data_IF_201156493742
#
_entry.id   IF_201156493742
#
_cell.length_a   1.000
_cell.length_b   1.000
_cell.length_c   1.000
_cell.angle_alpha   90.00
_cell.angle_beta   90.00
_cell.angle_gamma   90.00
#
_symmetry.space_group_name_H-M   'P 1'
#
loop_
_entity.id
_entity.type
_entity.pdbx_description
1 polymer ?
#
# COMPACT_ATOMS: atom_id res chain seq x y z
N UNK A 1 -5.22 52.90 -13.97
CA UNK A 1 -4.43 51.47 -14.06
C UNK A 1 -4.32 51.11 -13.18
N UNK A 2 -5.55 49.86 -12.84
CA UNK A 2 -5.30 48.79 -12.09
C UNK A 2 -4.51 47.60 -12.32
N UNK A 3 -3.34 47.24 -12.98
CA UNK A 3 -2.78 46.02 -12.83
C UNK A 3 -3.35 44.99 -12.18
N UNK A 4 -3.48 44.37 -11.92
CA UNK A 4 -3.85 43.07 -11.48
C UNK A 4 -2.85 42.40 -11.48
N UNK A 5 -1.98 42.14 -10.40
CA UNK A 5 -0.93 41.10 -10.13
C UNK A 5 -1.67 39.60 -9.81
N UNK A 6 -2.14 38.92 -10.82
CA UNK A 6 -1.82 37.15 -10.57
C UNK A 6 -0.34 37.04 -10.99
N UNK A 7 -0.08 37.04 -9.86
CA UNK A 7 1.23 35.94 -9.33
C UNK A 7 0.28 34.42 -9.27
N UNK A 8 0.96 33.62 -10.87
CA UNK A 8 0.52 32.30 -10.02
C UNK A 8 0.80 31.68 -9.09
N UNK A 9 -0.11 31.38 -7.91
CA UNK A 9 0.07 30.85 -6.40
C UNK A 9 0.75 29.68 -7.07
N UNK A 10 1.79 29.37 -6.13
CA UNK A 10 2.76 28.09 -5.99
C UNK A 10 2.07 27.05 -5.72
N UNK A 11 1.89 25.78 -6.44
CA UNK A 11 1.47 24.72 -6.55
C UNK A 11 1.40 24.67 -4.69
N UNK A 12 0.52 24.02 -3.99
CA UNK A 12 0.79 23.43 -2.43
C UNK A 12 1.20 21.56 -2.76
N UNK A 13 2.55 22.35 -1.78
CA UNK A 13 3.77 20.81 -1.95
C UNK A 13 2.50 19.57 -1.22
N UNK A 14 2.01 19.74 -0.26
CA UNK A 14 1.02 18.24 -0.06
C UNK A 14 0.10 18.02 -1.13
N UNK A 15 -0.87 18.59 -1.70
CA UNK A 15 -1.47 18.48 -2.92
C UNK A 15 -0.68 17.98 -4.30
N UNK A 16 0.65 18.46 -4.62
CA UNK A 16 1.45 17.91 -5.72
C UNK A 16 2.06 16.71 -5.22
N UNK A 17 2.54 16.57 -3.82
CA UNK A 17 2.45 15.41 -2.87
C UNK A 17 1.56 14.06 -3.33
N UNK A 18 0.28 14.22 -3.26
CA UNK A 18 -0.86 13.55 -3.37
C UNK A 18 -0.89 13.16 -5.05
N UNK A 19 -1.34 14.11 -5.78
CA UNK A 19 -1.05 13.88 -7.26
C UNK A 19 -0.08 12.80 -7.43
N UNK A 20 1.19 13.11 -7.24
CA UNK A 20 2.18 12.33 -8.17
C UNK A 20 2.06 10.57 -7.11
N UNK A 21 1.41 10.28 -5.87
CA UNK A 21 1.41 9.37 -5.17
C UNK A 21 0.18 8.57 -6.20
N UNK A 22 -1.05 9.50 -6.05
CA UNK A 22 -2.26 8.90 -6.76
C UNK A 22 -1.89 8.16 -8.29
N UNK A 23 -1.08 9.36 -9.17
CA UNK A 23 -0.60 8.55 -10.37
C UNK A 23 0.13 7.57 -10.37
N UNK A 24 1.05 7.61 -9.12
CA UNK A 24 1.85 6.20 -9.61
C UNK A 24 1.20 5.30 -9.05
N UNK A 25 0.13 5.02 -8.12
CA UNK A 25 -0.61 3.86 -7.55
C UNK A 25 -1.90 3.42 -8.76
N UNK A 26 -2.01 4.04 -9.39
CA UNK A 26 -2.63 4.08 -10.77
C UNK A 26 -1.75 3.18 -11.43
N UNK A 27 -1.03 3.35 -11.74
CA UNK A 27 0.56 3.06 -12.95
C UNK A 27 0.91 1.49 -12.33
N UNK A 28 1.32 2.12 -11.45
CA UNK A 28 1.97 0.23 -10.06
C UNK A 28 0.69 -0.55 -10.28
N UNK A 29 -0.59 -0.44 -10.58
CA UNK A 29 -1.55 -1.21 -9.91
C UNK A 29 -2.01 -1.75 -11.87
N UNK A 30 -1.93 -1.19 -12.48
CA UNK A 30 -2.12 -1.51 -14.01
C UNK A 30 -1.28 -2.53 -15.00
N UNK A 31 0.27 -2.26 -14.43
CA UNK A 31 1.15 -2.84 -14.32
C UNK A 31 1.89 -4.01 -13.50
N UNK A 32 1.12 -3.91 -12.65
CA UNK A 32 0.74 -5.20 -11.82
C UNK A 32 0.07 -6.28 -12.34
N UNK A 33 -0.75 -5.83 -12.61
CA UNK A 33 -2.06 -6.35 -13.23
C UNK A 33 -1.58 -6.89 -15.46
N UNK A 34 -0.44 -6.53 -15.52
CA UNK A 34 0.05 -7.12 -16.65
C UNK A 34 1.27 -7.62 -16.41
N UNK A 35 1.51 -7.80 -15.22
CA UNK A 35 3.34 -8.73 -15.28
C UNK A 35 2.71 -10.30 -15.75
N UNK A 36 2.04 -10.71 -16.11
CA UNK A 36 1.98 -12.04 -16.02
C UNK A 36 1.52 -12.16 -18.04
N UNK A 37 1.59 -10.74 -18.33
CA UNK A 37 1.14 -10.54 -19.56
C UNK A 37 -0.55 -10.81 -19.83
N UNK A 38 -1.34 -10.69 -19.32
CA UNK A 38 -2.85 -11.04 -19.06
C UNK A 38 -3.64 -10.26 -18.46
N UNK A 39 -4.46 -8.91 -18.41
CA UNK A 39 -4.97 -8.22 -17.37
C UNK A 39 -6.64 -9.03 -17.25
N UNK A 40 -7.10 -9.20 -16.28
CA UNK A 40 -8.28 -10.06 -15.75
C UNK A 40 -9.43 -9.12 -15.44
N UNK A 41 -10.62 -9.42 -15.39
CA UNK A 41 -11.34 -8.38 -14.60
C UNK A 41 -11.77 -8.06 -13.51
N UNK A 42 -11.26 -9.44 -12.52
CA UNK A 42 -11.12 -9.51 -10.95
C UNK A 42 -9.78 -8.67 -11.09
N UNK A 43 -8.95 -8.50 -11.60
CA UNK A 43 -7.53 -7.60 -11.04
C UNK A 43 -7.96 -5.84 -11.09
N UNK A 44 -9.16 -6.01 -12.27
CA UNK A 44 -9.63 -4.47 -12.31
C UNK A 44 -10.30 -4.18 -11.05
N UNK A 45 -11.35 -5.22 -11.30
CA UNK A 45 -11.97 -5.12 -10.08
C UNK A 45 -11.85 -5.07 -8.58
N UNK A 46 -10.41 -5.40 -8.12
CA UNK A 46 -9.69 -5.93 -6.98
C UNK A 46 -9.19 -4.17 -6.31
N UNK A 47 -8.56 -3.43 -7.87
CA UNK A 47 -8.31 -1.92 -7.75
C UNK A 47 -8.90 -1.24 -7.67
N UNK A 48 -10.19 -1.08 -8.00
CA UNK A 48 -11.31 -0.41 -7.87
C UNK A 48 -12.18 -0.71 -6.72
N UNK A 49 -12.13 -1.60 -6.35
CA UNK A 49 -12.42 -1.79 -4.56
C UNK A 49 -11.65 -1.13 -3.70
N UNK A 50 -10.63 -0.83 -3.99
CA UNK A 50 -9.56 -0.35 -2.79
C UNK A 50 -9.41 0.70 -3.32
N UNK A 51 -9.48 1.15 -4.20
CA UNK A 51 -8.72 2.76 -5.07
C UNK A 51 -10.90 3.30 -5.30
N UNK A 52 -10.38 4.65 -4.60
CA UNK A 52 -12.00 5.57 -4.66
C UNK A 52 -11.20 6.25 -5.94
N UNK A 53 -12.30 6.30 -6.96
CA UNK A 53 -12.03 7.34 -8.16
C UNK A 53 -13.27 8.03 -8.15
N UNK A 54 -13.40 9.20 -8.56
CA UNK A 54 -14.67 10.24 -8.59
C UNK A 54 -15.44 9.90 -10.10
N UNK A 55 -15.99 10.27 -10.07
CA UNK A 55 -17.49 10.09 -11.04
C UNK A 55 -16.62 10.66 -12.54
N UNK A 56 -16.09 11.66 -12.06
CA UNK A 56 -15.96 12.83 -12.81
C UNK A 56 -14.60 12.37 -13.60
N UNK A 57 -13.25 11.29 -12.61
CA UNK A 57 -12.21 11.55 -13.25
C UNK A 57 -12.26 9.70 -14.01
N UNK A 58 -13.24 8.56 -13.69
CA UNK A 58 -13.20 7.49 -14.18
C UNK A 58 -12.47 7.45 -15.60
N UNK A 59 -13.46 8.20 -16.34
CA UNK A 59 -12.81 8.42 -17.95
C UNK A 59 -11.12 8.68 -18.42
N UNK A 60 -10.52 9.68 -17.51
CA UNK A 60 -9.22 9.88 -17.53
C UNK A 60 -8.24 8.68 -16.91
N UNK A 61 -8.68 8.48 -15.47
CA UNK A 61 -8.47 7.07 -14.82
C UNK A 61 -8.26 5.86 -15.51
N UNK A 62 -9.39 5.43 -16.29
CA UNK A 62 -9.08 4.46 -17.29
C UNK A 62 -8.60 4.75 -18.23
N UNK A 63 -8.46 5.79 -18.91
CA UNK A 63 -7.26 6.04 -20.52
C UNK A 63 -5.94 5.69 -19.52
N UNK A 64 -5.55 6.84 -18.63
CA UNK A 64 -4.07 6.44 -17.72
C UNK A 64 -3.69 4.68 -17.81
N UNK A 65 -5.03 4.25 -17.31
CA UNK A 65 -4.59 2.63 -16.66
C UNK A 65 -4.50 2.21 -17.91
N UNK A 66 -4.90 2.53 -19.43
CA UNK A 66 -5.10 1.25 -20.04
C UNK A 66 -3.67 1.84 -21.23
N UNK A 67 -3.45 2.86 -20.87
CA UNK A 67 -1.84 3.26 -21.44
C UNK A 67 -0.83 2.73 -20.63
N UNK A 68 -0.78 2.46 -19.03
CA UNK A 68 0.12 2.26 -18.30
C UNK A 68 0.07 0.39 -18.12
N UNK A 69 -0.86 -0.26 -18.46
CA UNK A 69 -1.25 -1.44 -18.50
C UNK A 69 -0.61 -2.58 -20.18
N UNK A 70 -0.77 -1.51 -21.33
CA UNK A 70 0.57 -1.52 -22.54
C UNK A 70 1.40 -2.77 -22.49
N UNK A 71 2.70 -2.08 -21.09
CA UNK A 71 3.66 -3.01 -20.92
C UNK A 71 3.82 -3.18 -19.57
N UNK A 72 4.46 -4.22 -18.75
CA UNK A 72 4.70 -4.11 -17.71
C UNK A 72 5.71 -3.31 -17.18
N UNK A 73 7.12 -3.04 -18.13
CA UNK A 73 8.18 -2.28 -18.39
C UNK A 73 8.10 -1.21 -17.66
N UNK A 74 8.93 -0.94 -16.86
CA UNK A 74 8.94 0.69 -16.59
C UNK A 74 8.82 0.85 -15.11
N UNK A 75 7.65 0.24 -14.32
CA UNK A 75 7.29 0.50 -12.96
C UNK A 75 8.25 0.60 -12.04
N UNK A 76 9.41 0.38 -12.25
CA UNK A 76 10.49 0.55 -10.90
C UNK A 76 10.63 1.78 -10.71
N UNK A 77 10.35 2.49 -12.06
CA UNK A 77 10.75 4.16 -12.13
C UNK A 77 9.18 4.87 -11.33
N UNK A 78 8.02 4.50 -11.44
CA UNK A 78 7.01 4.96 -10.67
C UNK A 78 7.30 4.70 -9.15
N UNK A 79 8.03 3.52 -8.84
CA UNK A 79 8.15 2.52 -7.48
C UNK A 79 9.19 3.46 -7.10
N UNK A 80 10.38 4.37 -7.50
CA UNK A 80 11.27 4.76 -6.84
C UNK A 80 10.72 6.46 -6.83
N UNK A 81 9.85 6.67 -7.81
CA UNK A 81 9.13 8.33 -7.97
C UNK A 81 8.54 8.43 -6.12
N UNK A 82 7.73 7.13 -5.95
CA UNK A 82 6.78 6.71 -4.82
C UNK A 82 7.72 6.71 -3.70
N UNK A 83 8.76 6.16 -3.33
CA UNK A 83 10.00 5.60 -2.53
C UNK A 83 10.78 7.31 -2.22
N UNK A 84 10.59 8.45 -2.67
CA UNK A 84 11.17 9.26 -2.83
C UNK A 84 10.22 10.26 -1.93
N UNK A 85 8.94 10.03 -2.04
CA UNK A 85 8.53 11.28 -1.34
C UNK A 85 8.30 10.98 0.19
N UNK A 86 8.23 9.30 0.74
CA UNK A 86 8.74 9.07 2.08
C UNK A 86 9.84 8.29 2.29
N UNK A 87 9.89 8.53 4.10
CA UNK A 87 10.97 7.54 4.49
C UNK A 87 11.08 6.03 4.06
N UNK A 88 11.89 5.38 3.90
CA UNK A 88 12.19 4.17 3.63
C UNK A 88 10.78 3.01 4.68
N UNK A 89 10.47 2.28 4.21
CA UNK A 89 9.40 1.19 5.20
C UNK A 89 8.29 2.28 5.39
N UNK A 90 7.93 3.42 5.33
CA UNK A 90 6.98 3.81 5.73
C UNK A 90 5.49 3.15 5.57
N UNK A 91 4.39 3.39 6.27
CA UNK A 91 3.09 2.51 6.14
C UNK A 91 2.21 2.98 5.31
N UNK A 92 2.63 3.89 4.67
CA UNK A 92 1.84 4.17 3.50
C UNK A 92 2.21 3.36 2.15
N UNK A 93 3.74 2.80 2.33
CA UNK A 93 4.18 2.27 1.48
C UNK A 93 4.15 0.70 1.50
N UNK A 94 3.72 0.55 2.47
CA UNK A 94 3.01 -1.01 2.91
C UNK A 94 1.82 -1.15 2.45
N UNK A 95 0.69 -0.19 2.56
CA UNK A 95 -0.28 -0.31 2.47
C UNK A 95 -0.32 -0.19 0.58
N UNK A 96 0.93 0.20 -0.28
CA UNK A 96 0.46 0.37 -1.21
C UNK A 96 1.10 -1.04 -1.64
N UNK A 97 1.66 -1.74 -0.90
CA UNK A 97 2.35 -3.37 -1.51
C UNK A 97 0.97 -4.06 -1.13
N UNK A 98 0.35 -4.14 0.31
CA UNK A 98 -0.94 -4.84 0.51
C UNK A 98 -1.83 -4.72 -0.83
N UNK A 99 -2.05 -3.06 -1.43
CA UNK A 99 -3.31 -3.23 -2.69
C UNK A 99 -2.25 -3.99 -3.98
N UNK A 100 -1.16 -4.21 -4.20
CA UNK A 100 -0.43 -4.71 -5.10
C UNK A 100 -0.55 -6.03 -4.89
N UNK A 101 -0.30 -6.83 -3.95
CA UNK A 101 -0.70 -8.20 -3.37
C UNK A 101 -1.80 -8.47 -3.60
N UNK A 102 -3.16 -7.13 -3.11
CA UNK A 102 -4.59 -7.77 -3.40
C UNK A 102 -4.79 -7.91 -4.90
N UNK A 103 -4.59 -6.94 -5.36
CA UNK A 103 -4.69 -7.17 -7.19
C UNK A 103 -3.95 -8.33 -7.61
N UNK A 104 -3.11 -8.53 -7.38
CA UNK A 104 -2.10 -10.06 -7.88
C UNK A 104 -2.75 -11.46 -7.23
N UNK A 105 -3.55 -11.29 -6.56
CA UNK A 105 -4.41 -12.16 -5.31
C UNK A 105 -5.69 -12.48 -5.90
N UNK A 106 -6.23 -11.63 -6.79
CA UNK A 106 -7.97 -10.78 -7.15
C UNK A 106 -8.27 -12.48 -8.07
N UNK A 107 -7.40 -12.88 -9.04
CA UNK A 107 -8.06 -13.71 -9.86
C UNK A 107 -7.33 -15.66 -9.64
N UNK A 108 -6.19 -15.75 -8.64
CA UNK A 108 -5.94 -17.21 -7.85
C UNK A 108 -4.59 -17.39 -7.27
N UNK A 109 -3.82 -17.40 -7.32
CA UNK A 109 -2.35 -17.67 -7.13
C UNK A 109 -1.61 -16.94 -7.82
N UNK A 110 -0.65 -16.39 -6.63
CA UNK A 110 0.38 -14.82 -6.92
C UNK A 110 0.95 -15.70 -8.36
N UNK A 111 1.54 -15.75 -9.91
CA UNK A 111 2.31 -16.11 -10.33
C UNK A 111 3.76 -15.66 -10.14
N UNK A 112 4.87 -16.36 -10.64
CA UNK A 112 6.40 -15.87 -10.72
C UNK A 112 6.98 -15.00 -11.26
N UNK A 113 5.95 -14.21 -12.45
CA UNK A 113 6.20 -13.01 -12.81
C UNK A 113 5.57 -11.62 -12.01
N UNK A 114 4.61 -11.98 -11.37
CA UNK A 114 4.04 -11.27 -10.47
C UNK A 114 4.58 -10.99 -9.02
N UNK A 115 5.00 -11.90 -8.42
CA UNK A 115 5.97 -12.39 -7.42
C UNK A 115 7.30 -11.37 -7.91
N UNK A 116 8.00 -11.86 -8.75
CA UNK A 116 8.89 -10.67 -9.01
C UNK A 116 8.97 -9.43 -9.17
N UNK A 117 7.91 -8.93 -9.32
CA UNK A 117 7.08 -7.62 -9.40
C UNK A 117 7.19 -6.79 -8.02
N UNK A 118 6.49 -7.57 -7.55
CA UNK A 118 6.38 -7.75 -6.01
C UNK A 118 7.46 -7.46 -4.65
N UNK A 119 8.58 -7.81 -5.24
CA UNK A 119 10.03 -8.22 -4.46
C UNK A 119 10.56 -7.02 -4.80
N UNK A 120 10.65 -6.74 -6.45
CA UNK A 120 11.33 -5.48 -6.46
C UNK A 120 10.81 -4.43 -6.23
N UNK A 121 9.52 -4.32 -6.25
CA UNK A 121 8.65 -3.07 -5.26
C UNK A 121 8.78 -2.82 -3.76
N UNK A 122 8.80 -3.99 -3.32
CA UNK A 122 9.25 -4.30 -1.90
C UNK A 122 10.91 -3.61 -1.85
N UNK A 123 11.83 -4.30 -2.38
CA UNK A 123 12.87 -3.67 -2.40
C UNK A 123 12.84 -2.07 -2.14
N UNK A 124 12.36 -1.69 -3.75
CA UNK A 124 12.79 -0.29 -3.75
C UNK A 124 12.13 0.63 -2.95
N UNK A 125 11.03 -0.01 -1.83
CA UNK A 125 10.27 0.49 -0.85
C UNK A 125 10.81 0.31 0.25
N UNK A 126 12.13 -0.01 0.51
CA UNK A 126 12.94 -0.28 1.26
C UNK A 126 12.64 -1.41 2.43
N UNK A 127 11.76 -2.60 2.09
CA UNK A 127 11.66 -3.48 3.07
C UNK A 127 12.71 -4.41 2.64
N UNK A 128 12.96 -5.28 3.37
CA UNK A 128 13.90 -6.64 3.32
C UNK A 128 13.36 -7.93 3.01
N UNK A 129 13.90 -9.09 2.55
CA UNK A 129 13.42 -10.35 2.32
C UNK A 129 12.40 -10.74 3.64
N UNK A 130 12.95 -10.58 4.80
CA UNK A 130 11.39 -10.85 6.38
C UNK A 130 10.39 -10.07 6.24
N UNK A 131 10.53 -8.61 5.96
CA UNK A 131 9.46 -7.83 5.60
C UNK A 131 8.53 -8.63 4.85
N UNK A 132 9.02 -8.52 3.07
CA UNK A 132 8.45 -9.46 2.59
C UNK A 132 7.89 -10.44 2.24
N UNK A 133 8.58 -11.69 3.11
CA UNK A 133 7.47 -12.72 3.74
C UNK A 133 6.64 -12.76 4.50
N UNK A 134 6.58 -12.15 5.18
CA UNK A 134 5.95 -11.34 6.12
C UNK A 134 4.50 -11.14 5.54
N UNK A 135 4.72 -10.15 4.64
CA UNK A 135 3.65 -9.72 3.79
C UNK A 135 2.96 -10.19 2.88
N UNK A 136 3.67 -11.35 2.15
CA UNK A 136 3.30 -12.46 1.12
C UNK A 136 2.19 -13.43 2.13
N UNK A 137 2.77 -13.82 3.23
CA UNK A 137 2.30 -14.89 4.24
C UNK A 137 0.67 -13.96 4.89
N UNK A 138 0.90 -12.84 4.62
CA UNK A 138 -0.41 -12.34 5.19
C UNK A 138 -1.48 -12.41 4.05
N UNK A 139 -0.97 -12.78 2.86
CA UNK A 139 -1.78 -12.77 1.17
C UNK A 139 -2.20 -14.29 1.04
N UNK A 140 -1.75 -15.64 2.06
CA UNK A 140 -2.04 -16.79 1.91
C UNK A 140 -3.18 -17.07 2.51
N UNK A 141 -4.04 -17.96 2.07
CA UNK A 141 -5.34 -18.70 1.62
C UNK A 141 -5.75 -19.32 3.42
N UNK A 142 -5.18 -19.16 4.35
CA UNK A 142 -5.19 -19.78 5.82
C UNK A 142 -5.91 -18.46 6.39
N UNK A 143 -5.42 -17.62 5.89
CA UNK A 143 -5.44 -16.52 6.82
C UNK A 143 -4.03 -16.16 7.90
N UNK A 144 -3.97 -15.10 8.41
CA UNK A 144 -2.47 -15.15 9.23
C UNK A 144 -2.44 -15.45 10.40
N UNK A 145 -1.95 -15.30 11.43
CA UNK A 145 -1.74 -16.23 12.75
C UNK A 145 -1.69 -14.93 13.21
N UNK A 146 -2.08 -14.28 14.34
CA UNK A 146 -1.91 -13.29 15.57
C UNK A 146 -0.77 -12.97 15.46
N UNK A 147 0.73 -14.07 15.63
CA UNK A 147 1.63 -13.31 16.18
C UNK A 147 1.85 -12.66 14.62
N UNK A 148 1.71 -13.44 12.95
CA UNK A 148 2.00 -13.03 12.00
C UNK A 148 1.64 -11.46 11.49
N UNK A 149 0.56 -11.29 12.04
CA UNK A 149 -0.34 -9.87 11.72
C UNK A 149 0.77 -8.65 12.47
N UNK A 150 1.12 -9.41 13.99
CA UNK A 150 2.34 -8.15 14.68
C UNK A 150 3.97 -7.99 14.16
N UNK A 151 3.89 -9.33 13.17
CA UNK A 151 5.51 -9.31 12.47
C UNK A 151 6.47 -9.99 13.91
N UNK A 152 5.78 -10.78 14.71
CA UNK A 152 6.77 -11.21 15.83
C UNK A 152 6.65 -13.10 16.05
N UNK A 153 7.64 -13.36 16.85
CA UNK A 153 7.79 -14.68 16.64
C UNK A 153 6.55 -15.40 17.82
N UNK A 154 6.05 -16.80 17.90
CA UNK A 154 5.29 -17.11 18.83
C UNK A 154 5.93 -17.12 20.35
N UNK A 155 7.15 -17.32 20.69
CA UNK A 155 8.25 -17.12 21.55
C UNK A 155 8.43 -15.95 22.32
N UNK A 156 8.01 -14.95 21.67
CA UNK A 156 8.46 -13.28 21.71
C UNK A 156 8.14 -13.37 23.77
N UNK A 157 8.52 -12.36 24.68
CA UNK A 157 8.34 -12.33 26.04
C UNK A 157 7.59 -10.99 25.57
N UNK A 158 6.83 -11.33 27.19
CA UNK A 158 5.53 -10.41 27.34
C UNK A 158 5.92 -9.09 26.84
N UNK A 159 6.90 -8.54 27.72
CA UNK A 159 7.51 -6.87 27.37
C UNK A 159 7.32 -6.79 26.40
N UNK A 160 8.35 -7.19 25.41
CA UNK A 160 8.90 -6.97 23.88
C UNK A 160 7.89 -7.03 23.41
N UNK A 161 6.70 -8.25 23.43
CA UNK A 161 5.30 -8.13 22.65
C UNK A 161 4.48 -6.60 22.73
N UNK A 162 4.80 -6.17 24.23
CA UNK A 162 3.78 -4.76 24.32
C UNK A 162 4.53 -3.54 24.11
N UNK A 163 6.06 -3.60 23.99
CA UNK A 163 6.93 -2.67 23.63
C UNK A 163 6.50 -2.61 21.94
N UNK A 164 6.63 -4.00 21.13
CA UNK A 164 6.39 -4.03 19.94
C UNK A 164 4.81 -3.58 19.17
N UNK A 165 3.79 -4.23 19.95
CA UNK A 165 2.43 -3.52 19.60
C UNK A 165 2.70 -2.05 20.11
N UNK A 166 2.85 -1.64 20.98
CA UNK A 166 2.81 -0.01 20.79
C UNK A 166 3.69 0.97 19.91
N UNK A 167 5.08 0.33 19.23
CA UNK A 167 5.64 1.02 18.35
C UNK A 167 4.28 0.78 17.02
N UNK A 168 4.42 -0.36 16.35
CA UNK A 168 3.59 -0.33 15.52
C UNK A 168 1.91 -0.02 15.82
N UNK A 169 1.85 0.66 16.85
CA UNK A 169 0.15 1.13 16.54
C UNK A 169 0.69 2.46 16.49
N UNK A 170 1.52 3.24 17.19
CA UNK A 170 2.28 4.77 16.64
C UNK A 170 2.24 4.74 15.07
N UNK A 171 2.80 3.69 14.66
CA UNK A 171 3.51 3.89 13.33
C UNK A 171 2.26 3.57 11.95
N UNK A 172 1.21 2.98 12.76
CA UNK A 172 0.33 2.83 11.91
C UNK A 172 -0.89 3.75 11.74
N UNK A 173 -0.40 4.93 12.58
CA UNK A 173 -1.63 5.53 13.27
C UNK A 173 -2.38 6.24 11.75
N UNK A 174 -3.68 6.26 11.44
CA UNK A 174 -4.41 7.22 10.50
C UNK A 174 -3.78 8.52 10.59
N UNK A 175 -3.73 9.17 12.00
CA UNK A 175 -3.45 10.57 11.45
C UNK A 175 -1.59 11.29 10.90
N UNK A 176 -0.94 10.30 10.94
CA UNK A 176 1.01 10.32 10.31
C UNK A 176 -0.06 10.36 8.50
N UNK A 177 -0.84 9.78 8.10
CA UNK A 177 -1.26 9.50 6.51
C UNK A 177 -2.60 10.96 6.57
N UNK A 178 -2.84 10.97 7.09
CA UNK A 178 -4.07 12.64 7.14
C UNK A 178 -3.01 13.89 7.61
N UNK A 179 -1.73 14.13 8.01
CA UNK A 179 -0.80 15.09 8.04
C UNK A 179 -0.03 14.79 7.00
N UNK A 180 -0.10 13.92 6.13
CA UNK A 180 0.82 13.56 4.51
C UNK A 180 -0.05 14.04 3.83
N UNK A 181 -1.61 13.96 4.07
CA UNK A 181 -2.42 14.49 3.06
C UNK A 181 -2.86 13.42 1.75
N UNK A 182 -3.21 12.22 2.51
CA UNK A 182 -2.87 11.10 1.50
C UNK A 182 -3.78 10.80 1.34
N UNK A 183 -4.40 10.08 0.18
CA UNK A 183 -5.99 9.76 -0.32
C UNK A 183 -6.64 9.11 0.74
N UNK A 184 -8.12 9.12 1.11
CA UNK A 184 -9.06 8.83 1.93
C UNK A 184 -9.00 7.53 2.15
N UNK A 185 -8.97 6.81 0.96
CA UNK A 185 -9.23 4.96 1.08
C UNK A 185 -7.59 4.98 1.60
N UNK A 186 -6.52 5.66 1.47
CA UNK A 186 -5.09 4.82 2.03
C UNK A 186 -5.35 5.59 4.02
N UNK A 187 -5.90 6.55 4.40
CA UNK A 187 -6.32 6.57 5.50
C UNK A 187 -7.22 5.60 6.39
N UNK A 188 -8.37 5.19 5.26
CA UNK A 188 -9.31 4.21 5.72
C UNK A 188 -8.58 2.58 6.35
N UNK A 189 -7.53 1.90 5.12
CA UNK A 189 -6.85 1.10 5.04
C UNK A 189 -5.41 1.18 6.30
N UNK A 190 -5.18 2.34 6.78
CA UNK A 190 -4.71 2.49 7.55
C UNK A 190 -5.28 2.19 8.78
N UNK A 191 -6.91 3.17 9.21
CA UNK A 191 -7.48 2.13 10.88
C UNK A 191 -8.13 0.87 10.44
N UNK A 192 -8.16 0.18 9.45
CA UNK A 192 -8.34 -1.17 8.86
C UNK A 192 -7.20 -1.87 9.45
N UNK A 193 -6.00 -1.49 9.52
CA UNK A 193 -4.38 -1.98 9.63
C UNK A 193 -4.61 -1.95 11.10
N UNK A 194 -4.70 -0.32 11.55
CA UNK A 194 -4.59 -0.57 13.18
C UNK A 194 -5.47 -1.28 14.22
N UNK A 195 -6.80 -1.78 13.66
CA UNK A 195 -7.90 -2.46 13.48
C UNK A 195 -7.06 -4.15 14.00
N UNK A 196 -6.91 -4.27 12.73
CA UNK A 196 -6.24 -5.75 12.95
C UNK A 196 -4.93 -5.72 13.49
N UNK A 197 -3.90 -4.72 14.13
CA UNK A 197 -2.94 -4.47 15.07
C UNK A 197 -3.46 -5.64 16.37
N UNK A 198 -4.67 -3.93 16.34
CA UNK A 198 -5.06 -4.09 18.58
C UNK A 198 -5.71 -5.24 18.24
N UNK A 199 -6.70 -6.25 17.68
CA UNK A 199 -7.20 -7.16 17.62
C UNK A 199 -5.88 -8.70 17.30
N UNK A 200 -5.42 -8.93 17.14
CA UNK A 200 -4.14 -9.56 16.83
C UNK A 200 -3.23 -9.65 18.27
N UNK A 201 -2.99 -8.20 18.84
CA UNK A 201 -2.43 -8.54 20.98
C UNK A 201 -3.63 -8.55 21.65
N UNK A 202 -4.81 -8.37 21.54
CA UNK A 202 -6.09 -8.81 22.12
C UNK A 202 -5.86 -9.83 22.38
N UNK A 203 -5.95 -10.86 21.24
CA UNK A 203 -6.10 -12.56 20.95
C UNK A 203 -4.57 -12.66 21.94
N UNK A 204 -3.60 -12.66 21.24
CA UNK A 204 -1.92 -13.20 22.05
C UNK A 204 -2.81 -12.76 23.52
N UNK A 205 -2.71 -11.47 24.16
CA UNK A 205 -2.54 -11.29 25.66
C UNK A 205 -3.78 -12.27 26.28
N UNK A 206 -5.04 -12.33 25.75
CA UNK A 206 -6.41 -13.43 26.38
C UNK A 206 -5.73 -14.93 26.20
N UNK A 207 -4.69 -15.09 24.96
CA UNK A 207 -4.61 -16.69 25.26
C UNK A 207 -3.09 -16.84 26.50
N UNK A 208 -2.21 -15.78 26.93
CA UNK A 208 -1.30 -15.45 27.68
C UNK A 208 -1.97 -15.46 28.83
N UNK A 209 -3.31 -15.31 29.57
CA UNK A 209 -3.35 -14.50 30.68
C UNK A 209 -3.04 -13.32 31.15
N UNK A 210 -2.64 -12.39 30.33
CA UNK A 210 -2.30 -10.94 30.27
C UNK A 210 -3.38 -9.61 30.54
#
# INVERSE_FOLDING_TARGET
AVESKFAPSRPDPQATKRVAFTVAVIALSAKMAKADGIVTRDEIAAFRARVHIPPSEVKQVGRFWDLARQTPDGFEDYAKQVARLFVPRAPVLEQLLDLLFHIAKSDGDITSPELSYLTTVAGIFGFDEADFDRLLALHQSNGPSPYEILGVSSDIDDQALRKHWKHLARTHHPDTLTADGMPEEFIAAANNRLAKINAAYDVITRQRGL
#
